data_IF_736335739388
#
_entry.id   IF_736335739388
#
_cell.length_a   1.000
_cell.length_b   1.000
_cell.length_c   1.000
_cell.angle_alpha   90.00
_cell.angle_beta   90.00
_cell.angle_gamma   90.00
#
_symmetry.space_group_name_H-M   'P 1'
#
loop_
_entity.id
_entity.type
_entity.pdbx_description
1 polymer ?
#
# COMPACT_ATOMS: atom_id res chain seq x y z
N UNK A 1 -26.84 -26.31 -8.01
CA UNK A 1 -26.26 -25.48 -9.65
C UNK A 1 -25.51 -24.56 -8.79
N UNK A 2 -26.22 -23.42 -8.13
CA UNK A 2 -25.58 -22.00 -7.23
C UNK A 2 -24.44 -22.59 -6.74
N UNK A 3 -24.42 -23.22 -6.01
CA UNK A 3 -22.95 -23.69 -5.33
C UNK A 3 -21.45 -23.80 -6.03
N UNK A 4 -22.53 -25.03 -7.50
CA UNK A 4 -21.03 -25.13 -8.47
C UNK A 4 -20.47 -24.40 -9.50
N UNK A 5 -21.35 -23.36 -9.38
CA UNK A 5 -21.01 -21.33 -9.60
C UNK A 5 -20.13 -20.39 -8.69
N UNK A 6 -20.60 -20.82 -7.28
CA UNK A 6 -19.96 -20.47 -6.29
C UNK A 6 -17.94 -21.04 -6.52
N UNK A 7 -18.34 -22.19 -6.42
CA UNK A 7 -16.81 -22.97 -5.98
C UNK A 7 -15.93 -21.92 -7.36
N UNK A 8 -17.02 -22.16 -9.10
CA UNK A 8 -16.15 -21.90 -10.42
C UNK A 8 -15.51 -20.85 -9.78
N UNK A 9 -16.49 -19.76 -9.82
CA UNK A 9 -16.02 -17.90 -9.76
C UNK A 9 -14.95 -18.29 -8.58
N UNK A 10 -14.74 -18.93 -7.16
CA UNK A 10 -14.19 -19.17 -6.20
C UNK A 10 -12.50 -19.75 -6.76
N UNK A 11 -12.50 -20.75 -7.63
CA UNK A 11 -11.32 -20.94 -8.33
C UNK A 11 -11.45 -20.12 -9.30
N UNK A 12 -11.41 -19.31 -10.01
CA UNK A 12 -11.51 -18.46 -11.23
C UNK A 12 -10.70 -17.02 -10.78
N UNK A 13 -10.86 -17.10 -8.88
CA UNK A 13 -9.73 -15.90 -8.17
C UNK A 13 -10.54 -14.87 -7.87
N UNK A 14 -12.49 -14.62 -7.81
CA UNK A 14 -13.28 -13.89 -7.29
C UNK A 14 -13.57 -13.28 -6.26
N UNK A 15 -13.09 -14.59 -5.36
CA UNK A 15 -13.83 -14.38 -4.08
C UNK A 15 -13.73 -13.21 -2.90
N UNK A 16 -12.66 -11.93 -3.88
CA UNK A 16 -12.51 -10.69 -3.09
C UNK A 16 -14.29 -10.57 -3.33
N UNK A 17 -15.33 -10.69 -4.21
CA UNK A 17 -15.90 -10.15 -5.13
C UNK A 17 -17.44 -10.19 -4.99
N UNK A 18 -17.67 -11.64 -4.49
CA UNK A 18 -18.54 -12.42 -3.75
C UNK A 18 -18.72 -12.82 -2.37
N UNK A 19 -17.75 -12.81 -1.94
CA UNK A 19 -18.14 -13.68 -0.26
C UNK A 19 -19.09 -12.98 0.45
N UNK A 20 -18.84 -11.03 0.84
CA UNK A 20 -20.13 -10.82 1.31
C UNK A 20 -21.33 -10.54 0.87
N UNK A 21 -21.27 -10.97 -0.20
CA UNK A 21 -22.67 -11.05 -1.59
C UNK A 21 -23.44 -12.51 -0.68
N UNK A 22 -22.75 -13.11 -1.41
CA UNK A 22 -23.29 -14.70 -0.74
C UNK A 22 -23.26 -15.11 0.99
N UNK A 23 -22.48 -14.29 1.38
CA UNK A 23 -22.66 -14.55 3.15
C UNK A 23 -23.94 -13.81 3.69
N UNK A 24 -24.53 -12.81 3.23
CA UNK A 24 -25.38 -12.12 3.48
C UNK A 24 -26.37 -12.40 2.81
N UNK A 25 -26.96 -12.98 1.52
CA UNK A 25 -28.22 -13.08 0.86
C UNK A 25 -28.78 -14.08 1.17
N UNK A 26 -27.66 -15.77 1.28
CA UNK A 26 -27.98 -16.78 1.44
C UNK A 26 -27.32 -17.37 2.33
N UNK A 27 -28.54 -18.33 2.87
CA UNK A 27 -28.26 -19.37 4.26
C UNK A 27 -26.91 -20.10 3.31
N UNK A 28 -26.55 -19.77 2.63
CA UNK A 28 -25.56 -21.14 1.67
C UNK A 28 -24.21 -21.19 3.03
N UNK A 29 -23.99 -22.63 3.22
CA UNK A 29 -22.72 -23.03 4.10
C UNK A 29 -22.22 -22.96 3.01
N UNK A 30 -20.69 -22.12 2.86
CA UNK A 30 -19.29 -22.29 2.43
C UNK A 30 -18.78 -23.78 2.54
N UNK A 31 -18.31 -24.00 1.61
CA UNK A 31 -17.47 -25.37 1.77
C UNK A 31 -16.27 -24.68 2.75
N UNK A 32 -15.56 -26.16 3.37
CA UNK A 32 -14.51 -25.83 4.17
C UNK A 32 -13.65 -25.08 3.43
N UNK A 33 -12.93 -25.65 2.00
CA UNK A 33 -12.34 -25.06 0.94
C UNK A 33 -12.26 -23.77 1.10
N UNK A 34 -13.69 -22.99 0.93
CA UNK A 34 -14.17 -21.85 0.51
C UNK A 34 -13.99 -20.90 1.57
N UNK A 35 -14.58 -21.31 2.82
CA UNK A 35 -13.83 -20.95 4.42
C UNK A 35 -12.29 -20.55 4.21
N UNK A 36 -11.22 -21.65 4.24
CA UNK A 36 -9.84 -21.43 4.03
C UNK A 36 -9.87 -20.23 3.26
N UNK A 37 -9.99 -20.39 1.71
CA UNK A 37 -9.36 -19.90 1.31
C UNK A 37 -10.62 -18.12 1.31
N UNK A 38 -11.13 -18.03 1.85
CA UNK A 38 -12.21 -16.58 2.23
C UNK A 38 -10.98 -16.57 3.51
N UNK A 39 -10.69 -16.84 4.34
CA UNK A 39 -9.74 -16.21 5.30
C UNK A 39 -8.44 -16.21 4.57
N UNK A 40 -7.86 -16.78 4.33
CA UNK A 40 -6.62 -16.46 3.68
C UNK A 40 -6.09 -15.51 3.22
N UNK A 41 -7.40 -15.14 1.98
CA UNK A 41 -7.26 -13.47 1.30
C UNK A 41 -7.79 -12.44 2.15
N UNK A 42 -8.39 -12.88 3.47
CA UNK A 42 -8.73 -11.58 3.97
C UNK A 42 -7.84 -10.49 4.69
N UNK A 43 -7.68 -9.59 4.83
CA UNK A 43 -6.80 -8.57 5.60
C UNK A 43 -7.05 -8.84 6.86
N UNK A 44 -5.91 -8.96 8.02
CA UNK A 44 -5.67 -9.13 8.88
C UNK A 44 -6.40 -7.36 9.58
N UNK A 45 -5.78 -6.82 8.81
CA UNK A 45 -6.05 -5.48 9.27
C UNK A 45 -7.03 -4.42 8.84
N UNK A 46 -7.57 -4.63 7.67
CA UNK A 46 -8.54 -3.70 7.10
C UNK A 46 -9.79 -5.42 7.06
N UNK A 47 -10.92 -4.05 7.54
CA UNK A 47 -12.20 -4.39 8.05
C UNK A 47 -12.84 -5.03 6.49
N UNK A 48 -13.13 -6.29 6.32
CA UNK A 48 -13.88 -6.75 4.76
C UNK A 48 -13.54 -6.44 3.68
N UNK A 49 -11.73 -6.31 3.99
CA UNK A 49 -10.23 -6.25 2.56
C UNK A 49 -10.41 -8.12 2.41
N UNK A 50 -10.64 -8.25 1.32
CA UNK A 50 -10.03 -8.95 0.70
C UNK A 50 -9.26 -8.91 -0.73
N UNK A 51 -7.94 -9.56 -0.36
CA UNK A 51 -6.57 -9.38 -1.69
C UNK A 51 -6.68 -10.30 -2.74
N UNK A 52 -7.02 -10.18 -4.03
CA UNK A 52 -6.78 -10.70 -4.85
C UNK A 52 -4.89 -11.41 -4.62
N UNK A 53 -5.00 -12.86 -5.46
CA UNK A 53 -4.42 -13.85 -5.22
C UNK A 53 -2.62 -12.75 -5.33
N UNK A 54 -2.58 -11.80 -6.34
CA UNK A 54 -1.13 -11.06 -6.27
C UNK A 54 -0.74 -10.17 -5.51
N UNK A 55 -2.01 -9.25 -4.38
CA UNK A 55 -1.93 -8.87 -3.65
C UNK A 55 -1.64 -9.33 -2.43
N UNK A 56 -2.28 -10.56 -2.09
CA UNK A 56 -1.42 -11.21 -1.31
C UNK A 56 -0.32 -11.93 -0.99
N UNK A 57 0.16 -12.10 -2.22
CA UNK A 57 1.93 -12.29 -2.36
C UNK A 57 2.52 -11.45 -1.73
N UNK A 58 2.13 -10.33 -2.24
CA UNK A 58 3.42 -8.97 -2.23
C UNK A 58 2.84 -8.78 -0.61
N UNK A 59 1.41 -8.74 0.41
CA UNK A 59 1.35 -8.52 1.30
C UNK A 59 2.07 -9.74 2.31
N UNK A 60 2.07 -11.12 1.40
CA UNK A 60 3.20 -11.90 2.49
C UNK A 60 4.40 -11.49 2.26
N UNK A 61 4.87 -11.06 1.59
CA UNK A 61 6.00 -10.79 0.91
C UNK A 61 6.60 -9.51 2.18
N UNK A 62 5.65 -8.63 2.09
CA UNK A 62 5.91 -7.54 2.83
C UNK A 62 5.87 -7.96 4.52
N UNK A 63 5.42 -8.36 5.00
CA UNK A 63 4.86 -9.12 6.63
C UNK A 63 6.24 -9.97 6.57
N UNK A 64 7.23 -10.66 5.24
CA UNK A 64 8.17 -11.07 5.82
C UNK A 64 9.42 -10.22 5.63
N UNK A 65 8.70 -8.86 5.46
CA UNK A 65 10.55 -7.62 5.68
C UNK A 65 11.23 -7.34 4.33
N UNK A 66 10.56 -8.18 3.20
CA UNK A 66 11.39 -8.24 2.03
C UNK A 66 10.82 -6.68 1.41
N UNK A 67 11.85 -6.15 0.64
CA UNK A 67 12.21 -5.62 -0.41
C UNK A 67 11.20 -5.50 -1.60
N UNK A 68 10.34 -5.37 -1.65
CA UNK A 68 9.39 -5.76 -3.35
C UNK A 68 9.45 -4.51 -4.05
N UNK A 69 9.26 -4.94 -5.85
CA UNK A 69 9.24 -3.75 -6.75
C UNK A 69 7.77 -4.31 -7.56
N UNK A 70 6.91 -3.65 -7.26
CA UNK A 70 5.42 -4.28 -7.89
C UNK A 70 5.18 -3.60 -9.38
N UNK A 71 5.72 -4.20 -10.33
CA UNK A 71 5.58 -3.86 -11.83
C UNK A 71 3.58 -3.97 -12.23
N UNK A 72 2.69 -3.18 -11.50
CA UNK A 72 1.36 -3.29 -12.08
C UNK A 72 0.69 -2.28 -12.12
N UNK A 73 -0.36 -1.59 -13.01
CA UNK A 73 -1.31 -1.06 -13.56
C UNK A 73 -2.05 0.06 -12.31
N UNK A 74 -2.05 1.06 -12.35
CA UNK A 74 -2.94 1.61 -11.09
C UNK A 74 -4.47 0.93 -10.63
N UNK A 75 -4.89 0.06 -11.66
CA UNK A 75 -6.01 -0.47 -11.34
C UNK A 75 -5.56 -1.85 -10.22
N UNK A 76 -4.44 -2.16 -10.20
CA UNK A 76 -4.02 -3.46 -9.01
C UNK A 76 -4.48 -2.81 -7.72
N UNK A 77 -4.79 -2.14 -7.53
CA UNK A 77 -5.17 -1.28 -6.42
C UNK A 77 -3.80 -1.53 -5.36
N UNK A 78 -2.66 -1.20 -5.02
CA UNK A 78 -1.55 -0.57 -4.72
C UNK A 78 -1.58 0.27 -3.80
N UNK A 79 -2.40 1.33 -4.14
CA UNK A 79 -3.44 2.76 -2.69
C UNK A 79 -3.94 1.42 -1.65
N UNK A 80 -4.30 -0.17 -2.16
CA UNK A 80 -4.61 -0.87 -0.86
C UNK A 80 -3.93 -1.15 -0.04
N UNK A 81 -2.95 -1.71 -0.56
CA UNK A 81 -1.80 -2.32 0.37
C UNK A 81 -1.22 -1.28 1.17
N UNK A 82 -0.85 0.26 0.48
CA UNK A 82 -0.55 0.98 1.59
C UNK A 82 -0.95 1.79 2.44
N UNK A 83 -2.79 1.39 2.07
CA UNK A 83 -3.10 1.69 3.54
C UNK A 83 -3.20 0.56 4.22
N UNK A 84 -3.32 -0.71 4.21
CA UNK A 84 -3.05 -2.21 4.83
C UNK A 84 -1.64 -2.07 5.57
N UNK A 85 -0.48 -1.58 5.31
CA UNK A 85 1.09 -1.55 5.38
C UNK A 85 0.66 -0.33 6.86
N UNK A 86 -0.13 1.13 6.46
CA UNK A 86 -0.37 1.66 7.49
C UNK A 86 -1.21 1.23 8.53
N UNK A 87 -2.06 0.70 8.35
CA UNK A 87 -3.18 0.29 9.52
C UNK A 87 -2.44 -1.03 10.27
N UNK A 88 -1.56 -1.64 9.72
CA UNK A 88 -0.20 -2.60 10.85
C UNK A 88 0.13 -1.89 11.73
N UNK A 89 0.54 -0.38 12.19
CA UNK A 89 1.01 0.44 12.78
C UNK A 89 2.59 0.17 13.59
N UNK A 90 2.78 -0.79 12.73
CA UNK A 90 4.06 -1.65 12.72
C UNK A 90 5.40 -0.54 12.14
N UNK A 91 5.42 0.45 11.77
CA UNK A 91 6.69 1.54 11.27
C UNK A 91 5.96 2.91 12.29
N UNK A 92 7.28 3.54 12.42
CA UNK A 92 7.18 4.86 13.24
C UNK A 92 7.02 5.87 12.37
N UNK A 93 7.96 5.89 10.99
CA UNK A 93 8.03 6.75 10.26
C UNK A 93 7.95 6.31 8.70
N UNK A 94 6.62 6.25 8.08
CA UNK A 94 6.29 5.99 6.76
C UNK A 94 6.35 7.34 5.71
N UNK A 95 7.03 6.96 4.44
CA UNK A 95 7.08 7.74 3.86
C UNK A 95 6.65 7.10 2.09
N UNK A 96 5.93 7.74 1.95
CA UNK A 96 4.74 8.20 0.65
C UNK A 96 5.16 8.54 -0.44
N UNK A 97 6.63 8.47 -1.46
CA UNK A 97 6.64 9.20 -2.94
C UNK A 97 5.79 9.18 -3.73
N UNK A 98 4.62 10.15 -4.19
CA UNK A 98 4.02 10.42 -5.02
C UNK A 98 4.67 11.34 -5.88
N UNK A 99 4.38 11.51 -7.21
CA UNK A 99 5.02 11.83 -8.61
C UNK A 99 4.34 13.37 -8.50
N UNK A 100 2.73 13.85 -8.30
CA UNK A 100 1.83 14.78 -8.03
C UNK A 100 1.32 15.30 -7.31
N UNK A 101 0.98 16.92 -6.81
CA UNK A 101 0.25 17.65 -5.61
C UNK A 101 -1.23 16.37 -5.65
N UNK A 102 -1.48 16.35 -7.16
CA UNK A 102 -2.70 15.93 -6.81
C UNK A 102 -3.19 14.52 -6.31
N UNK A 103 -2.44 13.62 -6.23
CA UNK A 103 -1.94 12.10 -5.75
C UNK A 103 -1.59 12.67 -4.06
N UNK A 104 -1.21 13.20 -3.74
CA UNK A 104 -0.58 13.63 -2.57
C UNK A 104 -1.88 13.97 -1.94
N UNK A 105 -2.96 14.62 -2.16
CA UNK A 105 -4.21 14.68 -1.86
C UNK A 105 -4.77 14.02 -1.82
N UNK A 106 -4.79 13.02 -2.74
CA UNK A 106 -5.86 11.65 -2.59
C UNK A 106 -5.35 11.13 -1.76
N UNK A 107 -3.99 10.60 -1.53
CA UNK A 107 -3.44 9.86 -0.65
C UNK A 107 -3.79 9.92 0.99
N UNK A 108 -3.43 11.33 1.07
CA UNK A 108 -4.13 12.29 2.38
C UNK A 108 -5.05 11.93 2.80
N UNK A 109 -6.06 12.23 1.80
CA UNK A 109 -8.10 12.07 2.01
C UNK A 109 -8.39 10.70 2.63
N UNK A 110 -7.49 9.62 1.66
CA UNK A 110 -7.37 8.14 2.22
C UNK A 110 -7.04 7.94 3.39
N UNK A 111 -5.41 8.54 3.52
CA UNK A 111 -4.77 7.97 5.22
C UNK A 111 -5.45 9.05 6.34
N UNK A 112 -6.21 9.64 6.16
CA UNK A 112 -6.87 10.52 6.93
C UNK A 112 -7.25 9.69 7.90
N UNK A 113 -7.96 8.65 7.97
CA UNK A 113 -8.70 8.22 8.85
C UNK A 113 -7.74 7.67 10.37
N UNK A 114 -6.50 8.14 10.03
CA UNK A 114 -5.08 7.37 10.95
C UNK A 114 -4.66 8.44 11.23
N UNK A 115 -4.74 9.65 11.45
CA UNK A 115 -4.74 11.08 12.12
C UNK A 115 -4.05 10.73 13.56
N UNK A 116 -5.40 9.51 14.13
CA UNK A 116 -4.91 9.48 15.63
C UNK A 116 -3.20 8.83 15.95
N UNK A 117 -3.14 8.07 15.04
CA UNK A 117 -2.28 7.47 15.46
C UNK A 117 -0.92 7.80 14.81
N UNK A 118 -1.23 8.78 13.47
CA UNK A 118 0.03 9.33 12.81
C UNK A 118 -0.12 10.56 12.37
N UNK A 119 0.75 11.47 12.42
CA UNK A 119 1.00 12.66 11.86
C UNK A 119 1.05 12.84 10.36
N UNK A 120 0.24 13.50 9.54
CA UNK A 120 0.66 13.56 8.36
C UNK A 120 0.95 14.59 8.09
N UNK A 121 2.65 14.38 7.22
CA UNK A 121 3.36 15.17 6.51
C UNK A 121 3.08 15.22 5.80
N UNK A 122 3.16 17.06 5.02
CA UNK A 122 2.95 17.27 3.33
C UNK A 122 3.41 17.74 2.86
N UNK A 123 3.70 19.16 3.75
CA UNK A 123 4.98 20.46 3.90
C UNK A 123 5.99 20.02 4.58
N UNK A 124 7.09 20.21 4.12
CA UNK A 124 8.50 20.30 4.69
C UNK A 124 8.88 21.11 5.71
N UNK A 125 7.84 22.10 6.29
CA UNK A 125 7.96 23.22 7.43
C UNK A 125 7.01 21.97 8.44
N UNK A 126 6.47 21.17 8.61
CA UNK A 126 5.37 20.38 9.77
C UNK A 126 6.39 19.97 10.39
N UNK A 127 5.82 20.11 11.36
CA UNK A 127 6.17 19.63 13.02
C UNK A 127 6.46 17.94 12.78
N UNK A 128 7.61 17.87 13.02
CA UNK A 128 7.39 15.59 12.83
C UNK A 128 7.39 15.82 14.77
N UNK A 129 6.51 15.04 14.65
CA UNK A 129 6.19 13.96 16.43
C UNK A 129 6.73 12.47 16.05
N UNK A 130 6.46 11.85 17.01
CA UNK A 130 7.16 10.17 16.60
C UNK A 130 6.41 9.25 15.92
N UNK A 131 5.25 9.19 15.78
CA UNK A 131 5.02 8.41 14.57
C UNK A 131 4.32 9.53 13.48
N UNK A 132 4.79 9.07 11.99
CA UNK A 132 5.23 10.04 10.89
C UNK A 132 4.73 9.06 9.27
N UNK A 133 3.70 9.81 8.59
CA UNK A 133 3.19 9.50 7.21
C UNK A 133 3.67 10.61 7.32
N UNK A 134 5.02 10.27 5.84
CA UNK A 134 5.15 11.69 5.03
C UNK A 134 4.79 11.29 3.44
N UNK A 135 4.07 12.06 2.75
CA UNK A 135 3.02 11.84 1.97
C UNK A 135 4.12 13.45 0.88
N UNK A 136 4.65 13.07 0.22
CA UNK A 136 5.66 14.37 -0.44
C UNK A 136 6.47 13.48 -2.08
N UNK A 137 6.72 14.46 -2.94
CA UNK A 137 7.48 14.71 -4.08
C UNK A 137 8.66 13.88 -3.58
N UNK A 138 9.32 13.50 -4.57
CA UNK A 138 11.03 13.24 -4.61
C UNK A 138 12.01 14.42 -4.53
N UNK A 139 11.68 15.63 -4.75
CA UNK A 139 12.30 16.68 -4.54
C UNK A 139 11.63 17.43 -3.47
N UNK A 140 10.67 17.05 -2.42
CA UNK A 140 10.49 17.65 -1.52
C UNK A 140 10.85 16.39 -0.46
N UNK A 141 11.35 15.68 -0.37
CA UNK A 141 12.16 14.90 0.60
C UNK A 141 13.66 15.09 0.69
N UNK A 142 14.02 15.83 -0.59
CA UNK A 142 15.66 16.62 -0.60
C UNK A 142 15.61 17.70 -0.21
N UNK A 143 14.66 18.53 -0.01
CA UNK A 143 14.68 19.79 0.69
C UNK A 143 14.39 19.60 2.18
N UNK A 144 13.44 18.47 2.64
CA UNK A 144 13.19 18.22 4.02
C UNK A 144 14.55 18.33 5.05
N UNK A 145 14.55 18.95 5.60
CA UNK A 145 16.11 19.56 6.62
C UNK A 145 16.45 18.63 7.55
N UNK A 146 15.22 17.87 8.42
CA UNK A 146 15.66 16.89 9.02
C UNK A 146 14.25 15.42 8.92
N UNK A 147 14.93 15.18 7.75
CA UNK A 147 14.11 13.80 7.39
C UNK A 147 14.63 13.03 8.51
N UNK A 148 13.69 12.09 9.78
CA UNK A 148 13.64 11.07 10.24
C UNK A 148 14.61 10.28 9.96
N UNK A 149 14.92 8.76 10.40
CA UNK A 149 15.16 7.47 9.93
C UNK A 149 13.55 7.10 9.41
N UNK A 150 13.22 7.26 8.01
CA UNK A 150 12.26 6.16 7.58
C UNK A 150 12.14 4.60 7.92
N UNK A 151 11.19 3.90 8.33
CA UNK A 151 11.21 2.74 8.42
C UNK A 151 10.52 1.90 7.42
N UNK A 152 10.15 2.29 6.64
CA UNK A 152 9.17 2.42 5.53
C UNK A 152 8.73 3.07 4.17
N UNK A 153 8.99 2.61 3.10
CA UNK A 153 8.57 3.78 1.92
C UNK A 153 7.53 3.38 0.87
N UNK A 154 7.56 3.79 -0.29
CA UNK A 154 6.71 3.24 -1.13
C UNK A 154 6.80 4.40 -2.12
N UNK A 155 7.06 4.00 -3.60
CA UNK A 155 7.21 5.07 -4.59
C UNK A 155 5.94 4.79 -5.49
N UNK A 156 5.09 5.47 -5.71
CA UNK A 156 3.87 5.62 -6.42
C UNK A 156 4.33 5.82 -7.71
N UNK A 157 3.60 4.91 -8.75
CA UNK A 157 4.11 5.40 -10.19
C UNK A 157 5.04 5.58 -10.64
N UNK A 158 6.03 4.86 -10.58
CA UNK A 158 7.66 4.49 -10.28
C UNK A 158 7.87 4.53 -11.92
N UNK A 159 7.25 3.68 -12.26
CA UNK A 159 7.31 3.22 -14.35
C UNK A 159 7.18 4.99 -15.03
N UNK A 160 6.48 6.14 -13.96
CA UNK A 160 5.89 7.65 -14.71
C UNK A 160 7.31 8.61 -14.50
N UNK A 161 8.32 8.02 -13.31
CA UNK A 161 9.39 9.04 -13.30
C UNK A 161 10.27 8.25 -14.30
N UNK A 162 10.64 7.18 -14.75
CA UNK A 162 11.68 6.15 -15.11
C UNK A 162 11.36 6.36 -16.74
N UNK A 163 10.16 6.42 -17.00
CA UNK A 163 10.23 6.89 -18.67
C UNK A 163 11.01 7.92 -19.25
N UNK A 164 11.16 8.90 -18.65
CA UNK A 164 11.41 10.08 -19.11
C UNK A 164 13.24 10.48 -18.96
N UNK A 165 13.49 9.50 -19.68
CA UNK A 165 15.15 9.68 -19.59
C UNK A 165 16.15 10.77 -19.22
N UNK A 166 15.57 11.91 -19.45
CA UNK A 166 16.52 13.09 -19.44
C UNK A 166 15.63 13.87 -18.60
N UNK A 167 15.05 13.53 -17.59
CA UNK A 167 13.97 14.47 -16.41
C UNK A 167 15.05 14.33 -15.21
N UNK A 168 15.13 15.65 -15.07
CA UNK A 168 15.76 15.79 -13.62
C UNK A 168 15.17 15.28 -12.23
N UNK A 169 13.96 14.74 -12.68
CA UNK A 169 12.74 14.55 -11.68
C UNK A 169 14.08 12.79 -11.31
N UNK A 170 14.45 12.14 -12.16
CA UNK A 170 14.66 10.74 -12.55
C UNK A 170 15.95 10.76 -11.25
N UNK A 171 17.01 11.91 -11.22
CA UNK A 171 17.89 12.62 -10.52
C UNK A 171 17.34 12.88 -9.05
N UNK A 172 16.29 13.64 -8.96
CA UNK A 172 15.85 13.83 -7.95
C UNK A 172 15.61 12.98 -7.14
N UNK A 173 14.49 11.96 -7.34
CA UNK A 173 14.33 10.39 -7.15
C UNK A 173 15.28 9.27 -6.44
N UNK A 174 16.38 9.35 -7.34
CA UNK A 174 17.61 8.42 -7.14
C UNK A 174 18.54 9.59 -6.01
N UNK A 175 18.66 10.29 -5.47
CA UNK A 175 18.89 11.26 -4.29
C UNK A 175 18.52 10.50 -3.41
N UNK A 176 16.78 10.94 -3.42
CA UNK A 176 15.91 10.60 -2.49
C UNK A 176 16.03 9.55 -2.18
N UNK A 177 16.40 8.29 -3.01
CA UNK A 177 16.44 6.95 -2.53
C UNK A 177 17.63 6.67 -1.83
N UNK A 178 19.10 6.93 -2.24
CA UNK A 178 19.68 6.94 -1.34
C UNK A 178 20.13 7.96 -0.12
N UNK A 179 19.44 8.78 -0.23
CA UNK A 179 18.84 9.49 1.46
C UNK A 179 18.18 8.32 2.17
N UNK A 180 16.90 7.66 1.70
CA UNK A 180 16.35 6.85 2.50
C UNK A 180 16.89 5.38 3.28
N UNK A 181 17.28 5.24 1.53
CA UNK A 181 17.72 3.59 2.02
C UNK A 181 19.18 3.59 2.76
N UNK A 182 19.94 4.45 3.34
CA UNK A 182 20.79 4.42 4.06
C UNK A 182 20.54 3.82 5.43
N UNK A 183 19.43 3.41 5.45
CA UNK A 183 19.09 3.13 6.82
C UNK A 183 18.07 2.01 6.58
N UNK A 184 18.08 0.51 7.41
CA UNK A 184 17.93 -0.68 6.89
C UNK A 184 16.36 -0.52 6.84
N UNK A 185 15.50 -0.03 6.21
CA UNK A 185 14.18 0.77 5.15
C UNK A 185 13.87 -0.39 5.15
N UNK A 186 12.38 -0.75 4.84
CA UNK A 186 11.19 -1.89 4.21
C UNK A 186 10.92 -0.93 2.81
N UNK A 187 11.26 -1.24 1.57
CA UNK A 187 10.68 -0.43 0.81
C UNK A 187 9.99 -1.75 -0.57
N UNK A 188 8.74 -0.38 -0.65
CA UNK A 188 7.75 -0.70 -2.27
C UNK A 188 8.12 0.07 -3.43
N UNK A 189 8.49 -0.56 -4.30
CA UNK A 189 8.12 -0.12 -5.37
C UNK A 189 7.41 0.04 -6.56
#
# INVERSE_FOLDING_TARGET
AKEMWIDLIGRAGFYPYYIEKVCQEEQLTLSLQDQIKTEFFKSDYLPNIYFHQQQKEIEIALSNGNNIAVSAPTSFGKSLLIEEIVARKQFCNILIIQPTLALIDETRKKLSKYKGDYNLIINTRQIVLEKNIFILTAERVLEFPNLPNIDFFVIDEFYKICNRLNDSRIDSLNVALLRVMKHNTQAMF
#
